data_IF_478842043731
#
_entry.id   IF_478842043731
#
_cell.length_a   1.000
_cell.length_b   1.000
_cell.length_c   1.000
_cell.angle_alpha   90.00
_cell.angle_beta   90.00
_cell.angle_gamma   90.00
#
_symmetry.space_group_name_H-M   'P 1'
#
loop_
_entity.id
_entity.type
_entity.pdbx_description
1 polymer ?
#
# COMPACT_ATOMS: atom_id res chain seq x y z
N UNK A 1 -26.30 75.86 29.96
CA UNK A 1 -25.38 74.37 29.73
C UNK A 1 -26.06 73.61 30.02
N UNK A 2 -26.52 72.76 29.55
CA UNK A 2 -27.25 71.52 29.53
C UNK A 2 -26.62 70.52 28.65
N UNK A 3 -25.56 69.05 28.74
CA UNK A 3 -25.44 68.08 28.21
C UNK A 3 -26.15 67.28 28.27
N UNK A 4 -26.90 67.11 27.22
CA UNK A 4 -27.55 65.86 26.79
C UNK A 4 -26.68 64.05 27.09
N UNK A 5 -27.36 63.14 27.63
CA UNK A 5 -26.49 62.03 27.75
C UNK A 5 -27.51 61.10 26.57
N UNK A 6 -26.33 61.04 25.57
CA UNK A 6 -27.30 59.54 24.46
C UNK A 6 -27.03 58.60 24.79
N UNK A 7 -28.09 57.85 24.94
CA UNK A 7 -28.11 56.61 25.70
C UNK A 7 -28.08 55.37 24.06
N UNK A 8 -27.41 54.17 24.63
CA UNK A 8 -26.93 53.92 23.20
C UNK A 8 -27.70 52.25 23.92
N UNK A 9 -28.49 52.09 22.78
CA UNK A 9 -29.38 50.70 22.64
C UNK A 9 -28.32 49.40 22.50
N UNK A 10 -28.06 48.55 22.83
CA UNK A 10 -27.24 47.20 22.82
C UNK A 10 -28.45 46.35 22.26
N UNK A 11 -28.53 45.77 21.13
CA UNK A 11 -29.34 44.77 20.42
C UNK A 11 -28.68 43.78 20.80
N UNK A 12 -29.28 42.51 22.01
CA UNK A 12 -28.07 41.16 21.68
C UNK A 12 -29.10 40.87 20.67
N UNK A 13 -28.32 40.32 19.83
CA UNK A 13 -28.85 38.90 18.98
C UNK A 13 -28.62 37.54 19.32
N UNK A 14 -29.31 36.81 19.71
CA UNK A 14 -29.62 35.43 20.02
C UNK A 14 -29.37 34.63 18.89
N UNK A 15 -28.02 33.87 19.34
CA UNK A 15 -27.54 32.75 18.66
C UNK A 15 -28.13 32.23 18.47
N UNK A 16 -29.13 30.86 17.71
CA UNK A 16 -29.96 30.28 17.31
C UNK A 16 -28.71 28.97 18.00
N UNK A 17 -29.27 28.01 18.37
CA UNK A 17 -28.77 26.43 19.03
C UNK A 17 -28.31 26.03 17.79
N UNK A 18 -27.14 25.13 17.91
CA UNK A 18 -26.78 24.44 16.14
C UNK A 18 -27.87 23.37 16.69
N UNK A 19 -28.47 23.02 15.64
CA UNK A 19 -29.82 22.04 15.46
C UNK A 19 -28.58 20.48 15.52
N UNK A 20 -28.51 19.56 16.77
CA UNK A 20 -28.32 18.54 16.81
C UNK A 20 -28.00 17.33 15.66
N UNK A 21 -27.16 16.81 15.52
CA UNK A 21 -27.17 16.21 14.18
C UNK A 21 -28.01 14.92 14.32
N UNK A 22 -28.67 14.51 13.80
CA UNK A 22 -29.80 13.12 13.61
C UNK A 22 -28.58 12.07 13.87
N UNK A 23 -28.62 11.18 15.00
CA UNK A 23 -27.90 9.95 14.80
C UNK A 23 -27.95 8.96 14.02
N UNK A 24 -29.11 9.11 13.26
CA UNK A 24 -29.74 8.45 12.21
C UNK A 24 -29.53 8.59 10.76
N UNK A 25 -28.83 9.97 10.16
CA UNK A 25 -28.77 10.16 9.30
C UNK A 25 -28.00 9.15 8.31
N UNK A 26 -28.53 8.67 6.94
CA UNK A 26 -27.56 7.59 6.48
C UNK A 26 -26.48 7.95 5.98
N UNK A 27 -25.63 7.02 5.90
CA UNK A 27 -24.24 7.59 5.73
C UNK A 27 -24.32 7.78 3.93
N UNK A 28 -23.16 8.99 3.71
CA UNK A 28 -23.36 9.13 1.93
C UNK A 28 -22.59 7.98 1.34
N UNK A 29 -23.35 7.55 0.25
CA UNK A 29 -22.50 6.62 -0.67
C UNK A 29 -21.57 6.53 -0.50
N UNK A 30 -21.18 5.58 -0.28
CA UNK A 30 -19.54 4.91 -0.55
C UNK A 30 -19.12 5.44 -2.00
N UNK A 31 -18.31 6.38 -1.94
CA UNK A 31 -17.33 6.67 -3.62
C UNK A 31 -17.41 5.70 -4.18
N UNK A 32 -18.29 5.67 -5.56
CA UNK A 32 -17.94 4.04 -6.26
C UNK A 32 -16.86 4.14 -7.22
N UNK A 33 -16.46 3.07 -7.33
CA UNK A 33 -14.91 2.84 -7.46
C UNK A 33 -14.50 3.26 -9.26
N UNK A 34 -15.52 3.96 -9.80
CA UNK A 34 -15.57 4.63 -10.98
C UNK A 34 -14.46 5.68 -11.30
N UNK A 35 -13.72 6.03 -10.33
CA UNK A 35 -12.99 7.25 -10.29
C UNK A 35 -11.08 6.38 -10.29
N UNK A 36 -11.39 4.82 -10.23
CA UNK A 36 -9.96 4.45 -10.67
C UNK A 36 -9.29 4.28 -11.68
N UNK A 37 -10.67 4.35 -13.17
CA UNK A 37 -10.03 4.20 -14.23
C UNK A 37 -9.66 5.05 -14.89
N UNK A 38 -9.74 6.43 -14.84
CA UNK A 38 -9.83 7.92 -15.42
C UNK A 38 -8.67 8.34 -16.38
N UNK A 39 -7.92 7.25 -16.06
CA UNK A 39 -6.26 7.44 -17.00
C UNK A 39 -5.47 6.74 -17.17
N UNK A 40 -5.98 5.68 -18.66
CA UNK A 40 -5.37 4.73 -18.95
C UNK A 40 -3.72 4.72 -19.34
N UNK A 41 -3.18 5.87 -19.74
CA UNK A 41 -1.70 6.14 -19.78
C UNK A 41 -1.29 6.13 -18.30
N UNK A 42 -1.41 6.69 -17.34
CA UNK A 42 -0.89 6.89 -16.14
C UNK A 42 -1.22 5.47 -15.46
N UNK A 43 -2.05 4.60 -15.83
CA UNK A 43 -1.88 3.11 -15.36
C UNK A 43 -0.54 2.21 -15.91
N UNK A 44 -0.30 2.38 -16.92
CA UNK A 44 0.77 2.18 -17.91
C UNK A 44 2.09 2.12 -17.33
N UNK A 45 2.24 4.19 -17.20
CA UNK A 45 3.72 4.35 -16.50
C UNK A 45 3.52 3.67 -14.63
N UNK A 46 2.90 3.76 -14.33
CA UNK A 46 2.86 3.45 -12.58
C UNK A 46 2.90 1.93 -12.58
N UNK A 47 2.27 1.03 -13.20
CA UNK A 47 3.02 -0.38 -13.33
C UNK A 47 4.72 -0.45 -13.97
N UNK A 48 5.18 0.23 -15.12
CA UNK A 48 6.53 0.39 -15.49
C UNK A 48 7.23 0.40 -14.24
N UNK A 49 6.82 1.83 -13.64
CA UNK A 49 7.81 2.28 -12.49
C UNK A 49 8.01 1.48 -11.39
N UNK A 50 6.62 1.01 -10.72
CA UNK A 50 7.08 -0.94 -10.05
C UNK A 50 7.49 -1.74 -10.47
N UNK A 51 7.21 -2.06 -11.82
CA UNK A 51 7.73 -2.91 -12.19
C UNK A 51 9.52 -2.81 -12.29
N UNK A 52 9.75 -1.75 -12.69
CA UNK A 52 11.29 -1.67 -12.81
C UNK A 52 12.12 -1.57 -11.36
N UNK A 53 11.30 -0.95 -10.40
CA UNK A 53 11.51 -0.74 -8.86
C UNK A 53 12.00 -2.70 -8.28
N UNK A 54 10.99 -3.36 -8.66
CA UNK A 54 11.39 -4.71 -8.35
C UNK A 54 12.13 -5.49 -8.94
N UNK A 55 12.46 -5.11 -10.73
CA UNK A 55 13.46 -5.70 -10.94
C UNK A 55 14.71 -5.58 -11.24
N UNK A 56 15.01 -4.03 -10.75
CA UNK A 56 16.26 -3.79 -10.34
C UNK A 56 17.00 -4.78 -9.11
N UNK A 57 16.04 -4.49 -8.16
CA UNK A 57 16.26 -5.32 -6.90
C UNK A 57 16.69 -6.99 -6.96
N UNK A 58 15.79 -7.27 -8.00
CA UNK A 58 16.32 -8.84 -8.55
C UNK A 58 17.36 -8.73 -9.51
N UNK A 59 17.73 -8.13 -9.80
CA UNK A 59 19.09 -8.19 -11.01
C UNK A 59 20.12 -7.96 -9.91
N UNK A 60 19.97 -7.25 -9.26
CA UNK A 60 21.29 -6.73 -7.93
C UNK A 60 21.48 -8.39 -7.24
N UNK A 61 20.30 -9.56 -7.22
CA UNK A 61 20.65 -10.66 -6.29
C UNK A 61 20.91 -11.55 -7.35
N UNK A 62 21.10 -11.54 -9.00
CA UNK A 62 20.72 -12.45 -9.69
C UNK A 62 19.75 -13.53 -10.22
N UNK A 63 18.47 -13.06 -9.83
CA UNK A 63 17.25 -13.16 -10.04
C UNK A 63 16.62 -12.71 -11.40
N UNK A 64 15.73 -13.87 -12.19
CA UNK A 64 15.13 -13.30 -13.46
C UNK A 64 13.76 -12.68 -12.77
N UNK A 65 13.91 -11.77 -13.94
CA UNK A 65 12.70 -10.63 -14.17
C UNK A 65 11.31 -10.82 -13.63
N UNK A 66 10.53 -10.06 -12.77
CA UNK A 66 8.96 -10.15 -12.74
C UNK A 66 8.58 -9.93 -14.50
N UNK A 67 7.92 -10.57 -14.31
CA UNK A 67 6.47 -10.14 -15.32
C UNK A 67 5.23 -8.97 -14.88
N UNK A 68 4.51 -8.24 -15.83
CA UNK A 68 3.42 -7.73 -14.90
C UNK A 68 2.36 -8.40 -15.20
N UNK A 69 1.36 -8.54 -14.25
CA UNK A 69 0.05 -9.34 -14.59
C UNK A 69 -1.17 -8.55 -14.29
N UNK A 70 -1.86 -8.14 -15.08
CA UNK A 70 -2.69 -7.53 -14.91
C UNK A 70 -3.79 -8.14 -14.06
N UNK A 71 -4.21 -9.26 -14.30
CA UNK A 71 -4.75 -10.08 -13.43
C UNK A 71 -5.01 -9.44 -11.73
N UNK A 72 -3.52 -9.46 -11.51
CA UNK A 72 -3.03 -9.69 -10.20
C UNK A 72 -2.82 -8.14 -9.51
N UNK A 73 -2.81 -7.19 -10.80
CA UNK A 73 -3.34 -5.66 -10.21
C UNK A 73 -4.69 -5.59 -10.31
N UNK A 74 -5.55 -5.83 -10.92
CA UNK A 74 -7.03 -5.97 -10.66
C UNK A 74 -7.21 -6.57 -9.26
N UNK A 75 -6.87 -7.69 -9.37
CA UNK A 75 -7.01 -8.38 -8.25
C UNK A 75 -6.46 -7.34 -6.46
N UNK A 76 -5.58 -6.93 -7.00
CA UNK A 76 -4.67 -5.79 -5.45
C UNK A 76 -5.92 -4.67 -5.78
N UNK A 77 -6.40 -4.56 -6.65
CA UNK A 77 -6.87 -2.95 -6.98
C UNK A 77 -8.49 -3.41 -6.01
N UNK A 78 -9.21 -4.27 -5.92
CA UNK A 78 -10.19 -4.64 -5.60
C UNK A 78 -10.05 -4.39 -3.89
N UNK A 79 -8.72 -4.60 -3.10
CA UNK A 79 -8.99 -4.52 -1.87
C UNK A 79 -8.28 -3.19 -1.48
N UNK A 80 -8.09 -2.28 -2.26
CA UNK A 80 -7.66 -0.62 -1.87
C UNK A 80 -8.80 -0.47 -0.83
N UNK A 81 -10.10 -0.55 -1.45
CA UNK A 81 -11.46 -0.04 -0.51
C UNK A 81 -11.42 -0.30 1.10
N UNK A 82 -10.69 -1.83 1.08
CA UNK A 82 -10.93 -2.81 2.15
C UNK A 82 -10.05 -1.55 3.27
N UNK A 83 -8.86 -1.60 2.83
CA UNK A 83 -7.67 -0.96 3.52
C UNK A 83 -8.18 0.57 3.92
N UNK A 84 -8.70 1.18 3.10
CA UNK A 84 -9.13 2.55 3.32
C UNK A 84 -10.06 2.69 4.44
N UNK A 85 -11.22 1.70 4.46
CA UNK A 85 -11.99 1.78 5.36
C UNK A 85 -11.71 1.35 6.84
N UNK A 86 -10.39 0.60 6.83
CA UNK A 86 -9.85 -0.01 8.10
C UNK A 86 -8.90 1.35 8.84
N UNK A 87 -8.18 1.88 7.52
CA UNK A 87 -7.26 2.98 7.97
C UNK A 87 -5.82 2.15 8.63
N UNK A 88 -5.51 0.81 8.20
CA UNK A 88 -4.67 0.41 8.55
C UNK A 88 -4.19 -0.94 8.15
N UNK A 89 -2.86 -1.28 7.74
CA UNK A 89 -2.63 -2.47 6.73
C UNK A 89 -3.26 -3.49 7.38
N UNK A 90 -3.67 -4.28 6.68
CA UNK A 90 -4.02 -5.33 7.14
C UNK A 90 -3.87 -6.55 5.91
N UNK A 91 -3.16 -7.63 6.03
CA UNK A 91 -3.36 -8.56 4.93
C UNK A 91 -4.41 -9.36 3.95
N UNK A 92 -4.88 -9.13 2.91
CA UNK A 92 -6.35 -9.95 2.73
C UNK A 92 -5.90 -11.69 3.49
N UNK A 93 -7.16 -12.17 3.20
CA UNK A 93 -7.49 -13.53 3.55
C UNK A 93 -6.79 -14.62 2.39
N UNK A 94 -5.86 -14.86 3.09
CA UNK A 94 -5.24 -16.45 1.99
C UNK A 94 -5.96 -16.98 1.21
N UNK A 95 -7.42 -17.01 1.60
CA UNK A 95 -8.28 -17.62 0.99
C UNK A 95 -8.99 -17.19 -0.44
N UNK A 96 -8.76 -16.15 0.18
CA UNK A 96 -9.31 -14.90 -1.22
C UNK A 96 -7.95 -14.60 -2.67
N UNK A 97 -7.05 -15.20 -2.15
CA UNK A 97 -5.81 -15.13 -3.10
C UNK A 97 -4.99 -16.49 -3.09
N UNK A 98 -5.49 -17.64 -3.54
CA UNK A 98 -5.13 -18.85 -3.97
C UNK A 98 -4.15 -18.85 -4.47
N UNK A 99 -2.42 -19.33 -4.40
CA UNK A 99 -1.25 -19.20 -4.97
C UNK A 99 -0.93 -18.25 -5.60
N UNK A 100 -1.20 -16.91 -4.09
CA UNK A 100 -0.50 -15.53 -4.30
C UNK A 100 0.38 -15.26 -2.86
N UNK A 101 1.12 -14.38 -2.73
CA UNK A 101 1.67 -13.43 -1.95
C UNK A 101 0.78 -11.96 -2.30
N UNK A 102 1.21 -11.27 -1.01
CA UNK A 102 0.75 -9.62 -0.42
C UNK A 102 1.81 -9.03 -0.37
N UNK A 103 2.19 -8.50 -0.79
CA UNK A 103 3.15 -6.96 0.01
C UNK A 103 2.08 -5.43 0.36
N UNK A 104 2.25 -4.93 0.96
CA UNK A 104 1.27 -3.64 1.61
C UNK A 104 1.89 -2.53 2.07
N UNK A 105 1.79 -1.22 1.79
CA UNK A 105 2.70 -0.29 2.32
C UNK A 105 1.58 0.84 2.14
N UNK A 106 1.29 1.99 3.05
CA UNK A 106 0.70 3.28 2.95
C UNK A 106 1.69 4.10 3.56
N UNK A 107 1.21 5.58 3.21
CA UNK A 107 1.50 7.03 3.53
C UNK A 107 0.72 7.74 3.33
N UNK A 108 0.49 8.74 4.12
CA UNK A 108 -0.22 10.01 3.64
C UNK A 108 -0.30 10.30 2.68
N UNK A 109 -2.03 10.57 2.37
CA UNK A 109 -2.06 11.01 0.74
C UNK A 109 -0.64 11.74 -0.02
N UNK A 110 -0.80 11.63 -1.52
CA UNK A 110 0.27 12.41 -1.64
C UNK A 110 1.83 12.74 -1.58
N UNK A 111 2.18 11.92 -0.35
CA UNK A 111 3.08 12.19 0.34
C UNK A 111 4.49 11.30 -0.48
N UNK A 112 4.17 10.19 -0.90
CA UNK A 112 4.63 8.89 -1.94
C UNK A 112 4.55 8.67 -2.37
N UNK A 113 5.23 8.42 -3.73
CA UNK A 113 5.11 7.71 -5.27
C UNK A 113 5.02 6.25 -4.59
N UNK A 114 4.97 5.33 -5.77
CA UNK A 114 4.24 3.80 -5.73
C UNK A 114 5.85 3.22 -5.72
N UNK A 115 6.73 4.29 -6.49
CA UNK A 115 7.94 3.77 -6.32
C UNK A 115 8.68 3.78 -5.04
N UNK A 116 8.43 5.12 -4.26
CA UNK A 116 8.81 5.50 -3.20
C UNK A 116 8.83 4.29 -2.02
N UNK A 117 7.34 3.95 -2.22
CA UNK A 117 6.71 2.75 -1.09
C UNK A 117 7.06 1.71 -1.45
N UNK A 118 7.26 1.40 -2.77
CA UNK A 118 8.23 0.42 -3.39
C UNK A 118 10.22 -0.24 -2.39
N UNK A 119 10.63 1.01 -2.69
CA UNK A 119 11.25 1.55 -2.04
C UNK A 119 12.01 0.96 -0.31
N UNK A 120 10.62 1.54 0.23
CA UNK A 120 10.34 0.75 1.88
C UNK A 120 10.77 -0.31 1.99
N UNK A 121 10.01 -1.42 0.66
CA UNK A 121 10.50 -2.61 1.24
C UNK A 121 12.09 -3.11 0.42
N UNK A 122 12.49 -2.50 -0.46
CA UNK A 122 13.85 -2.54 -0.83
C UNK A 122 14.74 -2.29 0.75
N UNK A 123 14.76 -1.22 1.09
CA UNK A 123 15.75 -0.90 2.65
C UNK A 123 15.56 -1.93 3.16
N UNK A 124 14.86 -2.95 3.26
CA UNK A 124 14.72 -4.22 4.40
C UNK A 124 15.66 -5.21 4.11
N UNK A 125 16.60 -5.06 2.87
CA UNK A 125 17.64 -6.25 2.24
C UNK A 125 18.53 -5.36 3.52
N UNK A 126 19.25 -4.34 3.73
CA UNK A 126 20.34 -4.33 5.17
C UNK A 126 20.14 -5.20 6.18
N UNK A 127 18.77 -5.73 6.33
CA UNK A 127 18.65 -7.15 7.66
C UNK A 127 18.59 -8.13 6.71
N UNK A 128 18.61 -8.31 5.88
CA UNK A 128 19.37 -9.86 5.08
C UNK A 128 20.05 -10.42 5.59
N UNK A 129 19.82 -11.58 5.81
CA UNK A 129 21.20 -12.62 6.01
C UNK A 129 21.20 -13.85 4.88
N UNK A 130 22.25 -14.41 4.69
CA UNK A 130 22.04 -15.58 3.80
C UNK A 130 21.03 -16.73 4.61
N UNK A 131 20.34 -17.77 4.08
CA UNK A 131 19.63 -18.48 5.11
C UNK A 131 18.59 -19.34 4.04
N UNK A 132 17.87 -20.09 5.00
CA UNK A 132 16.37 -20.90 4.62
C UNK A 132 15.18 -19.81 5.42
N UNK A 133 14.51 -19.43 4.39
CA UNK A 133 13.08 -18.98 5.18
C UNK A 133 12.69 -19.45 5.76
N UNK A 134 11.81 -19.21 7.35
CA UNK A 134 12.35 -17.77 7.51
C UNK A 134 13.70 -17.55 8.48
N UNK A 135 14.00 -18.24 8.60
CA UNK A 135 15.86 -18.09 9.21
C UNK A 135 16.25 -16.87 8.33
N UNK A 136 16.31 -16.11 8.01
CA UNK A 136 17.05 -14.98 6.93
C UNK A 136 16.95 -13.68 7.38
N UNK A 137 16.46 -13.17 8.57
CA UNK A 137 17.38 -11.83 9.21
C UNK A 137 17.82 -11.66 10.23
N UNK A 138 18.76 -10.34 9.97
CA UNK A 138 19.44 -10.32 11.26
C UNK A 138 19.25 -9.68 12.22
N UNK A 139 18.17 -9.82 12.42
CA UNK A 139 17.19 -9.44 13.62
C UNK A 139 16.47 -10.41 14.49
N UNK A 140 16.73 -11.79 13.98
CA UNK A 140 16.13 -13.02 14.27
C UNK A 140 14.50 -13.04 13.73
N UNK A 141 14.18 -11.67 13.38
CA UNK A 141 12.26 -11.36 13.32
C UNK A 141 12.30 -11.37 11.57
N UNK A 142 11.79 -12.71 11.07
CA UNK A 142 11.41 -12.76 9.23
C UNK A 142 10.64 -11.91 8.75
N UNK A 143 9.82 -10.98 9.48
CA UNK A 143 9.26 -10.09 9.19
C UNK A 143 9.74 -8.88 9.08
N UNK A 144 10.96 -8.37 9.66
CA UNK A 144 11.68 -7.28 9.59
C UNK A 144 12.21 -7.38 7.26
N UNK A 145 12.12 -8.59 6.94
CA UNK A 145 12.84 -8.43 5.60
C UNK A 145 11.45 -9.02 4.75
N UNK A 146 10.27 -9.26 5.06
CA UNK A 146 9.32 -9.97 4.41
C UNK A 146 9.01 -9.43 3.47
N UNK A 147 8.85 -8.04 3.15
CA UNK A 147 8.40 -7.41 2.19
C UNK A 147 9.69 -7.92 1.11
N UNK A 148 11.07 -7.39 1.40
CA UNK A 148 12.24 -7.59 0.27
C UNK A 148 12.52 -8.81 -0.20
N UNK A 149 12.00 -9.95 1.03
CA UNK A 149 12.65 -11.67 0.30
C UNK A 149 11.36 -12.07 -1.01
N UNK A 150 9.81 -11.22 -0.48
CA UNK A 150 8.90 -11.73 -1.48
C UNK A 150 9.45 -11.12 -2.82
N UNK A 151 9.90 -9.84 -2.96
CA UNK A 151 10.17 -9.23 -4.28
C UNK A 151 11.27 -9.69 -4.77
N UNK A 152 12.69 -10.16 -4.45
CA UNK A 152 13.53 -10.86 -4.77
C UNK A 152 12.84 -12.46 -4.81
N UNK A 153 11.66 -13.47 -4.25
CA UNK A 153 11.46 -14.55 -4.31
C UNK A 153 12.06 -14.97 -5.69
N UNK A 154 12.82 -15.96 -5.65
CA UNK A 154 13.73 -16.71 -6.54
C UNK A 154 12.69 -17.58 -7.52
N UNK A 155 11.57 -18.16 -7.07
CA UNK A 155 10.24 -18.67 -8.02
C UNK A 155 9.36 -18.03 -8.35
N UNK A 156 9.18 -16.70 -7.86
CA UNK A 156 8.15 -15.93 -8.20
C UNK A 156 8.11 -14.97 -9.87
N UNK A 157 7.63 -15.33 -10.53
CA UNK A 157 7.93 -14.79 -11.85
C UNK A 157 6.79 -13.64 -12.62
N UNK A 158 5.76 -13.19 -11.97
CA UNK A 158 4.59 -12.42 -11.76
C UNK A 158 4.25 -11.65 -10.36
N UNK A 159 4.35 -10.04 -10.75
CA UNK A 159 3.44 -9.01 -9.91
C UNK A 159 2.75 -8.53 -10.58
N UNK A 160 1.85 -7.79 -10.11
CA UNK A 160 0.80 -6.97 -10.50
C UNK A 160 0.63 -6.08 -9.08
N UNK A 161 0.21 -4.96 -9.20
CA UNK A 161 -0.05 -3.47 -8.12
C UNK A 161 -1.09 -2.88 -8.31
N UNK A 162 -1.67 -2.00 -7.24
CA UNK A 162 -2.68 -1.38 -7.51
C UNK A 162 -2.00 -0.42 -6.39
N UNK A 163 -1.85 1.24 -6.66
CA UNK A 163 -2.16 1.82 -5.28
C UNK A 163 -3.30 2.37 -5.45
N UNK A 164 -3.88 2.88 -4.22
CA UNK A 164 -5.34 2.86 -3.70
C UNK A 164 -5.02 4.06 -2.88
N UNK A 165 -5.83 5.45 -3.88
CA UNK A 165 -5.82 6.40 -3.17
C UNK A 165 -6.78 7.14 -2.34
N UNK A 166 -6.97 7.27 -0.94
CA UNK A 166 -7.95 8.04 -0.48
C UNK A 166 -7.36 8.98 0.95
N UNK A 167 -7.64 9.23 1.84
CA UNK A 167 -6.85 10.19 3.33
C UNK A 167 -5.37 9.53 3.37
N UNK A 168 -5.42 8.28 2.52
CA UNK A 168 -3.95 7.00 2.91
C UNK A 168 -4.16 6.43 1.53
N UNK A 169 -2.71 6.77 1.06
CA UNK A 169 -2.19 6.00 -0.33
C UNK A 169 -1.88 4.45 0.29
N UNK A 170 -2.52 3.61 -0.35
CA UNK A 170 -2.34 2.54 0.18
C UNK A 170 -1.32 1.59 -1.58
N UNK A 171 -0.53 0.69 -1.44
CA UNK A 171 0.18 0.27 -2.22
C UNK A 171 -0.40 -1.09 -2.06
N UNK A 172 -0.85 -1.64 -2.76
CA UNK A 172 -0.88 -3.46 -3.05
C UNK A 172 -0.18 -3.93 -3.52
N UNK A 173 0.57 -5.13 -3.70
CA UNK A 173 1.76 -6.01 -4.74
C UNK A 173 0.88 -7.20 -4.41
N UNK A 174 0.43 -8.07 -5.43
CA UNK A 174 0.35 -9.79 -5.44
C UNK A 174 1.69 -10.46 -6.40
N UNK A 175 1.58 -11.29 -5.34
CA UNK A 175 2.78 -12.05 -6.60
C UNK A 175 2.27 -13.30 -6.83
N UNK A 176 2.94 -14.17 -7.88
CA UNK A 176 2.59 -15.19 -8.42
C UNK A 176 3.65 -16.06 -8.79
N UNK A 177 4.37 -17.47 -9.05
CA UNK A 177 3.82 -17.89 -7.62
C UNK A 177 4.19 -17.27 -6.12
N UNK A 178 3.49 -17.89 -5.36
CA UNK A 178 3.51 -17.25 -3.89
C UNK A 178 5.24 -17.65 -3.33
N UNK A 179 5.94 -16.53 -2.42
CA UNK A 179 7.28 -16.62 -2.20
C UNK A 179 6.91 -16.74 -0.74
N UNK A 180 8.04 -16.61 0.05
CA UNK A 180 7.98 -17.01 1.37
C UNK A 180 7.60 -18.03 1.78
N UNK A 181 8.68 -18.82 1.62
CA UNK A 181 7.83 -19.98 1.73
C UNK A 181 9.11 -21.06 2.58
N UNK A 182 8.96 -21.64 3.69
CA UNK A 182 9.52 -22.03 4.95
C UNK A 182 10.24 -23.43 4.02
N UNK A 183 11.21 -23.16 4.76
CA UNK A 183 12.92 -24.31 4.04
C UNK A 183 13.07 -24.06 3.14
N UNK A 184 12.97 -22.92 2.25
CA UNK A 184 13.69 -22.49 1.06
C UNK A 184 14.34 -21.12 0.96
N UNK A 185 15.77 -21.44 0.09
CA UNK A 185 16.39 -20.42 -0.04
C UNK A 185 15.64 -19.10 -0.75
N UNK A 186 16.09 -17.80 0.30
CA UNK A 186 15.59 -16.66 -0.71
C UNK A 186 16.74 -16.63 -1.93
N UNK A 187 17.63 -16.25 -1.42
CA UNK A 187 18.89 -15.94 -2.18
C UNK A 187 19.15 -17.28 -3.02
N UNK A 188 19.75 -17.20 -4.83
CA UNK A 188 20.38 -18.66 -5.48
C UNK A 188 21.58 -18.68 -4.23
N UNK A 189 21.81 -19.89 -3.65
CA UNK A 189 23.26 -20.53 -3.36
C UNK A 189 24.28 -20.12 -4.71
N UNK A 190 25.42 -18.86 -4.62
CA UNK A 190 26.06 -18.94 -5.58
C UNK A 190 26.73 -20.40 -5.63
N UNK A 191 26.37 -21.61 -6.50
CA UNK A 191 27.27 -22.99 -6.34
C UNK A 191 28.74 -22.17 -6.22
N UNK A 192 29.36 -22.58 -5.45
CA UNK A 192 30.63 -22.45 -5.64
C UNK A 192 31.21 -23.01 -6.59
N UNK A 193 32.32 -22.32 -7.70
CA UNK A 193 32.43 -22.56 -8.68
C UNK A 193 34.06 -22.71 -8.19
#
# INVERSE_FOLDING_TARGET
MKRALAAAILTFAFANPASASDPLAPLPPARQPEQANRFPGATGELAARILAAHNRERAAVGHPPLQWDPELAAAAASYGPVLAGLHRLIHSPRETRPGQRENLAMAFHGTMGADQMVGLWSAEKRLLQPGLFPAVSRTGRWEDVAHYTQMVWPTTTRVGCALYQADWDYLICRYSPPGNLDGKPVLATLASR
#
